data_IF_961316240920
#
_entry.id   IF_961316240920
#
_cell.length_a   1.000
_cell.length_b   1.000
_cell.length_c   1.000
_cell.angle_alpha   90.00
_cell.angle_beta   90.00
_cell.angle_gamma   90.00
#
_symmetry.space_group_name_H-M   'P 1'
#
loop_
_entity.id
_entity.type
_entity.pdbx_description
1 polymer ?
#
# COMPACT_ATOMS: atom_id res chain seq x y z
N UNK A 1 28.19 -34.24 -10.69
CA UNK A 1 26.73 -33.42 -10.59
C UNK A 1 27.81 -32.09 -10.27
N UNK A 2 28.04 -30.94 -10.69
CA UNK A 2 28.82 -29.93 -10.69
C UNK A 2 27.77 -28.88 -9.79
N UNK A 3 28.35 -27.55 -9.11
CA UNK A 3 27.73 -26.93 -8.33
C UNK A 3 26.94 -26.06 -9.13
N UNK A 4 27.48 -25.90 -10.50
CA UNK A 4 26.92 -25.06 -11.66
C UNK A 4 25.51 -25.78 -12.30
N UNK A 5 25.34 -27.22 -12.35
CA UNK A 5 24.31 -28.01 -12.99
C UNK A 5 23.40 -27.88 -11.32
N UNK A 6 23.21 -27.53 -10.66
CA UNK A 6 22.60 -27.48 -9.15
C UNK A 6 21.58 -26.64 -9.44
N UNK A 7 22.62 -25.11 -9.76
CA UNK A 7 22.21 -24.22 -10.06
C UNK A 7 21.40 -23.36 -10.87
N UNK A 8 21.05 -24.77 -12.12
CA UNK A 8 20.40 -24.46 -13.20
C UNK A 8 18.71 -25.62 -13.19
N UNK A 9 18.69 -26.36 -12.26
CA UNK A 9 17.91 -26.50 -11.99
C UNK A 9 16.16 -25.81 -10.94
N UNK A 10 16.95 -24.59 -10.97
CA UNK A 10 15.67 -23.97 -9.92
C UNK A 10 15.00 -22.83 -10.54
N UNK A 11 15.29 -22.11 -11.78
CA UNK A 11 14.98 -21.00 -12.57
C UNK A 11 14.53 -21.14 -13.93
N UNK A 12 14.04 -22.22 -14.61
CA UNK A 12 13.18 -22.15 -15.78
C UNK A 12 12.02 -21.80 -15.41
N UNK A 13 11.76 -20.38 -15.27
CA UNK A 13 10.63 -19.88 -15.14
C UNK A 13 9.70 -19.98 -16.66
N UNK A 14 8.85 -20.56 -16.87
CA UNK A 14 8.19 -20.56 -18.10
C UNK A 14 6.86 -18.80 -18.54
N UNK A 15 8.72 -18.64 -19.48
CA UNK A 15 7.48 -17.42 -20.19
C UNK A 15 6.69 -17.31 -21.31
N UNK A 16 6.20 -18.88 -21.59
CA UNK A 16 4.79 -18.76 -22.26
C UNK A 16 3.89 -17.91 -21.84
N UNK A 17 3.54 -18.39 -20.59
CA UNK A 17 2.44 -18.31 -19.18
C UNK A 17 2.07 -16.34 -20.19
N UNK A 18 0.98 -16.28 -20.21
CA UNK A 18 0.29 -14.75 -19.86
C UNK A 18 0.71 -13.96 -18.41
N UNK A 19 0.40 -14.67 -17.49
CA UNK A 19 0.33 -14.44 -16.50
C UNK A 19 1.82 -14.94 -15.36
N UNK A 20 2.81 -14.56 -15.19
CA UNK A 20 3.67 -14.60 -14.87
C UNK A 20 3.64 -13.86 -13.03
N UNK A 21 3.92 -15.14 -12.03
CA UNK A 21 3.70 -15.63 -10.83
C UNK A 21 5.13 -15.89 -10.20
N UNK A 22 6.18 -14.78 -10.02
CA UNK A 22 7.26 -15.08 -9.35
C UNK A 22 7.45 -15.52 -7.99
N UNK A 23 8.01 -16.32 -7.54
CA UNK A 23 8.20 -16.17 -5.96
C UNK A 23 9.48 -15.89 -5.45
N UNK A 24 10.53 -15.59 -6.17
CA UNK A 24 12.14 -14.76 -5.41
C UNK A 24 11.61 -13.86 -6.06
N UNK A 25 12.49 -12.90 -5.67
CA UNK A 25 13.55 -11.63 -6.19
C UNK A 25 14.17 -12.12 -7.55
N UNK A 26 15.08 -13.05 -7.85
CA UNK A 26 15.48 -13.12 -9.25
C UNK A 26 14.67 -13.29 -10.19
N UNK A 27 13.71 -14.59 -9.65
CA UNK A 27 12.01 -14.78 -10.92
C UNK A 27 11.72 -13.07 -11.23
N UNK A 28 11.50 -12.38 -10.35
CA UNK A 28 11.08 -10.38 -10.98
C UNK A 28 11.97 -9.97 -11.70
N UNK A 29 13.40 -10.40 -11.72
CA UNK A 29 14.23 -9.60 -12.56
C UNK A 29 14.66 -10.26 -13.66
N UNK A 30 14.22 -11.78 -13.59
CA UNK A 30 14.49 -12.17 -14.97
C UNK A 30 13.23 -11.98 -15.81
N UNK A 31 12.12 -11.78 -15.11
CA UNK A 31 10.84 -11.66 -16.13
C UNK A 31 10.93 -10.32 -16.48
N UNK A 32 11.22 -9.56 -15.80
CA UNK A 32 11.27 -8.28 -16.47
C UNK A 32 12.18 -7.76 -17.33
N UNK A 33 13.74 -8.47 -16.94
CA UNK A 33 14.17 -8.78 -18.21
C UNK A 33 14.01 -9.46 -19.32
N UNK A 34 13.38 -10.23 -19.30
CA UNK A 34 12.80 -11.12 -20.15
C UNK A 34 11.96 -9.97 -21.00
N UNK A 35 10.60 -9.46 -20.87
CA UNK A 35 10.07 -8.59 -21.21
C UNK A 35 10.24 -7.33 -21.87
N UNK A 36 11.61 -6.80 -21.36
CA UNK A 36 12.54 -5.88 -21.75
C UNK A 36 13.27 -6.04 -23.17
N UNK A 37 13.81 -7.17 -23.04
CA UNK A 37 14.35 -7.41 -24.42
C UNK A 37 13.56 -7.73 -25.36
N UNK A 38 12.26 -7.74 -25.27
CA UNK A 38 11.64 -8.74 -26.16
C UNK A 38 10.29 -7.59 -26.31
N UNK A 39 10.90 -6.39 -25.86
CA UNK A 39 9.99 -5.10 -26.15
C UNK A 39 8.23 -5.63 -25.60
N UNK A 40 8.11 -6.21 -24.92
CA UNK A 40 6.49 -6.77 -23.99
C UNK A 40 6.03 -5.89 -23.46
N UNK A 41 4.89 -5.25 -23.40
CA UNK A 41 3.97 -4.45 -22.89
C UNK A 41 4.20 -5.33 -21.14
N UNK A 42 4.35 -4.98 -19.89
CA UNK A 42 4.11 -5.98 -18.97
C UNK A 42 3.34 -5.32 -17.61
N UNK A 43 2.14 -5.37 -17.47
CA UNK A 43 1.14 -4.88 -16.26
C UNK A 43 2.21 -5.55 -14.69
N UNK A 44 2.02 -4.83 -14.11
CA UNK A 44 2.30 -5.13 -12.48
C UNK A 44 1.40 -5.42 -12.01
N UNK A 45 0.92 -6.22 -10.81
CA UNK A 45 -0.01 -7.08 -10.30
C UNK A 45 -0.05 -7.53 -8.98
N UNK A 46 -0.71 -7.24 -7.84
CA UNK A 46 -0.66 -7.70 -6.47
C UNK A 46 -2.15 -8.18 -6.58
N UNK A 47 -3.28 -7.91 -5.37
CA UNK A 47 -4.52 -8.47 -5.59
C UNK A 47 -4.83 -8.00 -6.25
N UNK A 48 -4.94 -6.90 -7.05
CA UNK A 48 -5.66 -6.71 -8.08
C UNK A 48 -6.95 -5.72 -8.00
N UNK A 49 -7.00 -4.90 -6.76
CA UNK A 49 -8.36 -4.57 -6.32
C UNK A 49 -8.44 -3.05 -6.50
N UNK A 50 -7.17 -2.41 -7.41
CA UNK A 50 -7.23 -0.94 -8.20
C UNK A 50 -7.09 -1.11 -9.34
N UNK A 51 -7.29 -2.25 -10.34
CA UNK A 51 -7.28 -2.12 -11.69
C UNK A 51 -8.07 -1.41 -12.30
N UNK A 52 -8.64 -1.02 -11.59
CA UNK A 52 -10.17 -0.24 -12.95
C UNK A 52 -9.53 1.23 -12.24
N UNK A 53 -8.33 1.81 -11.77
CA UNK A 53 -8.28 3.13 -11.59
C UNK A 53 -7.55 3.09 -12.88
N UNK A 54 -8.02 4.37 -13.31
CA UNK A 54 -7.25 5.08 -14.44
C UNK A 54 -7.39 4.62 -16.24
N UNK A 55 -6.28 5.04 -16.73
CA UNK A 55 -7.00 4.34 -17.97
C UNK A 55 -6.28 2.89 -18.56
N UNK A 56 -7.41 2.14 -18.97
CA UNK A 56 -6.90 0.68 -19.58
C UNK A 56 -5.94 1.20 -20.71
N UNK A 57 -4.94 -0.13 -20.76
CA UNK A 57 -3.50 -0.33 -21.48
C UNK A 57 -3.84 -1.64 -21.64
N UNK A 58 -3.01 -1.86 -22.75
CA UNK A 58 -3.26 -2.96 -23.71
C UNK A 58 -1.26 -4.07 -23.10
N UNK A 59 -1.74 -4.46 -22.56
CA UNK A 59 -0.30 -5.50 -21.52
C UNK A 59 -0.51 -6.80 -22.18
N UNK A 60 0.67 -7.19 -22.63
CA UNK A 60 0.81 -8.73 -23.22
C UNK A 60 1.12 -9.66 -22.56
N UNK A 61 1.74 -9.07 -21.18
CA UNK A 61 2.16 -10.14 -20.43
C UNK A 61 1.28 -9.03 -18.47
N UNK A 62 1.24 -10.35 -17.20
CA UNK A 62 0.71 -9.68 -15.93
C UNK A 62 2.03 -10.26 -15.47
N UNK A 63 2.91 -9.51 -14.46
CA UNK A 63 3.36 -9.72 -13.43
C UNK A 63 2.55 -9.60 -12.10
N UNK A 64 2.09 -10.99 -11.69
CA UNK A 64 1.60 -10.60 -10.54
C UNK A 64 2.43 -11.60 -9.41
N UNK A 65 2.59 -10.74 -8.28
CA UNK A 65 3.31 -10.56 -7.10
C UNK A 65 2.28 -11.10 -6.22
N UNK A 66 1.32 -11.41 -5.72
CA UNK A 66 0.85 -11.75 -4.58
C UNK A 66 1.39 -13.04 -4.19
N UNK A 67 2.02 -14.00 -4.59
CA UNK A 67 2.55 -15.06 -4.53
C UNK A 67 4.20 -14.42 -4.27
N UNK A 68 4.36 -13.33 -3.94
CA UNK A 68 5.78 -12.95 -3.33
C UNK A 68 5.74 -12.30 -2.27
N UNK A 69 4.83 -12.86 -0.89
CA UNK A 69 4.68 -12.51 0.31
C UNK A 69 5.14 -12.82 1.27
N UNK A 70 5.02 -12.09 2.56
CA UNK A 70 5.92 -12.45 3.96
C UNK A 70 6.26 -11.06 4.21
N UNK A 71 6.37 -11.38 5.75
CA UNK A 71 6.89 -10.24 6.39
C UNK A 71 8.18 -10.90 7.11
N UNK A 72 9.42 -9.84 6.59
CA UNK A 72 11.09 -10.33 6.11
C UNK A 72 11.18 -9.90 7.84
N UNK A 73 10.72 -9.00 8.27
CA UNK A 73 11.30 -8.58 9.80
C UNK A 73 10.41 -7.26 10.37
N UNK A 74 9.53 -7.94 11.55
CA UNK A 74 9.00 -6.87 12.48
C UNK A 74 9.69 -6.13 13.53
N UNK A 75 9.87 -5.17 14.03
CA UNK A 75 10.62 -4.67 14.93
C UNK A 75 9.77 -3.69 15.74
N UNK A 76 8.43 -4.05 16.63
CA UNK A 76 7.19 -3.52 17.16
C UNK A 76 8.24 -1.82 17.96
N UNK A 77 9.23 -2.06 18.69
CA UNK A 77 10.11 -1.44 19.36
C UNK A 77 10.52 0.13 18.85
N UNK A 78 10.95 -0.27 17.06
CA UNK A 78 11.45 0.24 16.50
C UNK A 78 10.53 1.56 15.58
N UNK A 79 9.20 0.77 15.58
CA UNK A 79 8.19 1.14 15.10
C UNK A 79 7.89 0.82 13.35
N UNK A 80 8.94 0.14 12.99
CA UNK A 80 8.55 -0.74 11.49
C UNK A 80 8.71 -1.89 11.36
N UNK A 81 7.76 -2.23 10.21
CA UNK A 81 7.69 -3.51 9.44
C UNK A 81 8.52 -3.67 8.25
N UNK A 82 9.52 -4.69 7.78
CA UNK A 82 9.81 -4.96 6.63
C UNK A 82 8.88 -5.90 6.18
N UNK A 83 8.52 -6.10 4.95
CA UNK A 83 7.55 -7.16 3.98
C UNK A 83 7.92 -7.04 2.81
N UNK A 84 7.77 -8.03 2.44
CA UNK A 84 7.58 -8.50 0.64
C UNK A 84 6.19 -8.00 0.00
N UNK A 85 6.69 -7.38 -0.99
CA UNK A 85 5.44 -5.95 -1.58
C UNK A 85 4.24 -7.03 -1.76
N UNK A 86 4.03 -8.10 -2.41
CA UNK A 86 2.76 -8.88 -2.29
C UNK A 86 2.37 -8.96 -1.28
N UNK A 87 2.76 -8.85 -0.48
CA UNK A 87 1.91 -9.18 1.51
C UNK A 87 0.78 -8.08 1.11
N UNK A 88 -0.33 -8.65 1.20
CA UNK A 88 -1.37 -8.34 1.74
C UNK A 88 -1.52 -7.34 3.09
N UNK A 89 -2.73 -6.28 2.46
CA UNK A 89 -2.77 -5.01 3.92
C UNK A 89 -3.37 -6.12 5.00
N UNK A 90 -4.71 -7.00 4.47
CA UNK A 90 -5.01 -7.78 5.79
C UNK A 90 -4.27 -8.61 7.01
N UNK A 91 -3.29 -9.04 6.19
CA UNK A 91 -1.92 -10.26 7.00
C UNK A 91 -1.41 -9.13 7.79
N UNK A 92 -0.85 -7.93 6.94
CA UNK A 92 -0.10 -6.72 7.50
C UNK A 92 -0.59 -6.42 8.91
N UNK A 93 -2.02 -6.39 8.62
CA UNK A 93 -2.93 -5.71 10.10
C UNK A 93 -2.93 -6.45 10.69
N UNK A 94 -3.09 -8.05 10.80
CA UNK A 94 -3.22 -9.12 11.71
C UNK A 94 -1.75 -9.28 12.42
N UNK A 95 -0.45 -8.75 11.72
CA UNK A 95 0.58 -9.04 12.37
C UNK A 95 0.55 -7.82 13.17
N UNK A 96 0.20 -6.37 12.67
CA UNK A 96 0.19 -5.23 13.75
C UNK A 96 -0.55 -5.16 15.28
N UNK A 97 -1.47 -5.86 15.02
CA UNK A 97 -2.63 -6.14 15.74
C UNK A 97 -2.18 -6.61 17.11
N UNK A 98 -1.32 -8.07 16.97
CA UNK A 98 -0.46 -8.68 17.95
C UNK A 98 0.13 -7.73 18.94
N UNK A 99 0.58 -6.39 18.37
CA UNK A 99 1.39 -5.34 18.94
C UNK A 99 0.85 -3.50 19.81
N UNK A 100 -0.55 -4.20 19.02
CA UNK A 100 -1.34 -3.16 19.23
C UNK A 100 -0.64 -1.90 18.47
N UNK A 101 -0.33 -2.17 17.30
CA UNK A 101 0.36 -1.22 16.27
C UNK A 101 -0.88 -1.42 14.85
N UNK A 102 -0.85 -0.14 14.14
CA UNK A 102 -1.28 0.01 13.09
C UNK A 102 -0.36 0.63 11.50
N UNK A 103 -0.93 0.00 10.24
CA UNK A 103 -0.24 1.40 9.36
C UNK A 103 -1.39 2.96 9.21
N UNK A 104 -0.88 3.64 10.18
CA UNK A 104 -1.48 5.10 10.35
C UNK A 104 -2.19 5.71 8.83
N UNK A 105 -1.42 5.56 7.70
CA UNK A 105 -2.17 5.92 6.88
C UNK A 105 -3.37 5.53 6.20
N UNK A 106 -3.89 4.22 6.59
CA UNK A 106 -5.23 3.94 6.75
C UNK A 106 -5.40 3.19 5.10
N UNK A 107 -4.68 1.90 4.98
CA UNK A 107 -5.08 1.70 3.68
C UNK A 107 -6.48 1.21 3.19
N UNK A 108 -7.08 2.05 2.34
CA UNK A 108 -8.70 1.77 1.95
C UNK A 108 -8.80 0.51 1.09
N UNK A 109 -10.16 -0.02 1.31
CA UNK A 109 -10.52 -1.39 0.40
C UNK A 109 -11.37 -0.87 -0.79
N UNK A 110 -10.08 -0.91 -1.43
CA UNK A 110 -10.92 -0.46 -3.08
C UNK A 110 -11.52 -1.43 -4.04
N UNK A 111 -11.05 -3.03 -3.27
CA UNK A 111 -12.15 -3.72 -3.75
C UNK A 111 -13.73 -4.08 -3.67
N UNK A 112 -13.99 -3.27 -2.18
CA UNK A 112 -15.37 -3.20 -2.09
C UNK A 112 -16.06 -1.99 -3.11
N UNK A 113 -15.43 -0.62 -3.12
CA UNK A 113 -15.88 0.33 -4.07
C UNK A 113 -15.88 -0.28 -5.28
N UNK A 114 -14.96 -1.00 -5.52
CA UNK A 114 -15.25 -0.92 -7.33
C UNK A 114 -15.61 -2.60 -7.88
N UNK A 115 -15.05 -3.59 -7.20
CA UNK A 115 -15.69 -4.93 -7.80
C UNK A 115 -16.69 -5.36 -6.32
N UNK A 116 -17.21 -4.88 -5.45
CA UNK A 116 -17.65 -5.04 -4.24
C UNK A 116 -17.77 -6.50 -3.92
N UNK A 117 -16.22 -6.52 -3.86
CA UNK A 117 -15.78 -7.77 -2.93
C UNK A 117 -14.51 -7.23 -1.85
N UNK A 118 -14.41 -7.28 -0.62
CA UNK A 118 -13.44 -7.03 0.46
C UNK A 118 -12.10 -7.19 -0.37
N UNK A 119 -10.93 -5.88 -0.63
CA UNK A 119 -10.16 -6.36 -0.92
C UNK A 119 -9.08 -5.22 -1.03
N UNK A 120 -8.69 -5.07 0.58
CA UNK A 120 -7.57 -4.18 0.80
C UNK A 120 -6.45 -3.97 -0.56
N UNK A 121 -5.95 -4.81 -1.04
CA UNK A 121 -5.08 -5.29 -1.76
C UNK A 121 -3.95 -5.45 -1.06
N UNK A 122 -2.24 -5.21 -1.73
CA UNK A 122 -0.93 -5.45 -1.33
C UNK A 122 -0.48 -4.42 -1.24
N UNK A 123 0.50 -4.43 0.10
CA UNK A 123 1.65 -3.45 0.24
C UNK A 123 2.22 -2.63 -0.84
N UNK A 124 2.74 -3.35 -1.75
CA UNK A 124 3.29 -2.38 -3.27
C UNK A 124 1.86 -1.78 -3.92
N UNK A 125 0.81 -2.56 -3.64
CA UNK A 125 0.08 -1.64 -4.79
C UNK A 125 -0.81 -0.41 -4.02
N UNK A 126 -0.78 -0.16 -2.51
CA UNK A 126 -0.91 0.85 -1.77
C UNK A 126 0.21 1.81 -2.34
N UNK A 127 1.29 1.34 -1.64
CA UNK A 127 2.08 2.55 -2.40
C UNK A 127 2.53 2.87 -3.36
N UNK A 128 2.29 1.96 -4.45
CA UNK A 128 2.37 2.38 -5.93
C UNK A 128 1.36 3.52 -6.32
N UNK A 129 0.16 3.38 -5.80
CA UNK A 129 -1.00 4.48 -5.95
C UNK A 129 -0.26 5.45 -4.95
N UNK A 130 0.06 5.37 -3.83
CA UNK A 130 -0.54 6.15 -2.61
C UNK A 130 -1.17 6.54 -2.02
N UNK A 131 -2.04 5.69 -1.81
CA UNK A 131 -3.59 6.14 -0.98
C UNK A 131 -3.65 5.80 0.11
N UNK A 132 -4.06 6.51 0.51
CA UNK A 132 -4.16 7.11 2.06
C UNK A 132 -6.00 7.14 2.70
N UNK A 133 -5.99 6.84 3.80
CA UNK A 133 -7.25 7.20 4.69
C UNK A 133 -7.77 8.99 5.02
N UNK A 134 -8.58 8.65 5.25
CA UNK A 134 -9.32 9.90 5.77
C UNK A 134 -8.61 10.91 6.89
N UNK A 135 -7.49 10.02 7.34
CA UNK A 135 -6.33 10.81 8.26
C UNK A 135 -5.04 11.31 7.90
N UNK A 136 -4.85 11.28 6.45
CA UNK A 136 -4.04 12.01 5.47
C UNK A 136 -3.60 13.18 5.82
N UNK A 137 -4.45 13.94 6.30
CA UNK A 137 -3.65 15.57 6.52
C UNK A 137 -3.36 15.67 8.20
N UNK A 138 -3.60 14.33 9.22
CA UNK A 138 -3.07 14.71 10.51
C UNK A 138 -2.08 13.61 10.67
N UNK A 139 -1.63 12.62 9.46
CA UNK A 139 -0.47 11.31 10.03
C UNK A 139 0.44 11.38 8.45
N UNK A 140 -0.18 11.96 7.68
CA UNK A 140 0.25 11.72 5.95
C UNK A 140 -0.17 10.85 5.07
N UNK A 141 0.62 10.94 4.08
CA UNK A 141 0.11 9.94 2.86
C UNK A 141 0.94 8.55 3.20
N UNK A 142 0.49 7.40 2.35
CA UNK A 142 1.17 6.57 2.22
C UNK A 142 2.47 6.44 2.01
N UNK A 143 3.19 6.87 1.00
CA UNK A 143 4.42 7.66 0.95
C UNK A 143 5.21 8.43 2.17
N UNK A 144 4.98 8.81 3.18
CA UNK A 144 5.04 9.79 4.13
C UNK A 144 5.90 8.45 5.19
N UNK A 145 5.49 7.14 5.35
CA UNK A 145 5.56 6.37 6.33
C UNK A 145 6.22 5.17 5.72
N UNK A 146 7.05 5.49 4.07
CA UNK A 146 7.97 4.58 3.54
C UNK A 146 9.54 5.08 3.69
N UNK A 147 10.32 4.45 4.81
CA UNK A 147 10.88 3.92 5.49
C UNK A 147 12.56 3.51 4.34
N UNK A 148 12.27 2.53 3.55
CA UNK A 148 12.95 2.32 2.30
C UNK A 148 12.56 1.18 1.11
N UNK A 149 12.85 1.15 0.82
CA UNK A 149 12.64 -0.20 -0.46
C UNK A 149 14.24 -1.14 -1.04
N UNK A 150 13.68 -1.68 -1.30
CA UNK A 150 14.18 -2.79 -2.76
C UNK A 150 13.09 -2.68 -3.80
N UNK A 151 13.64 -2.68 -4.72
CA UNK A 151 12.73 -2.95 -6.20
C UNK A 151 13.85 -3.31 -7.41
N UNK A 152 13.03 -3.16 -8.77
CA UNK A 152 13.21 -3.52 -9.50
C UNK A 152 12.88 -2.79 -10.67
N UNK A 153 13.96 -2.28 -11.54
CA UNK A 153 13.79 -0.90 -12.83
C UNK A 153 13.07 -1.81 -14.05
N UNK A 154 12.54 -0.91 -15.00
CA UNK A 154 12.08 -1.25 -16.14
C UNK A 154 13.41 -2.14 -16.82
N UNK A 155 14.68 -1.79 -16.95
CA UNK A 155 15.53 -2.96 -17.04
C UNK A 155 16.02 -4.15 -16.70
N UNK A 156 15.31 -4.32 -15.54
CA UNK A 156 15.68 -5.96 -14.43
C UNK A 156 16.99 -4.99 -14.19
N UNK A 157 17.48 -4.20 -13.40
CA UNK A 157 18.23 -3.77 -12.35
C UNK A 157 17.70 -3.45 -10.72
N UNK A 158 18.36 -4.23 -10.26
CA UNK A 158 17.53 -3.76 -8.83
C UNK A 158 18.32 -2.52 -8.06
N UNK A 159 17.24 -2.29 -7.77
CA UNK A 159 17.51 -0.47 -7.09
C UNK A 159 16.93 -0.66 -5.57
N UNK A 160 17.91 0.05 -4.79
CA UNK A 160 17.60 0.30 -3.57
C UNK A 160 17.56 1.70 -2.68
N UNK A 161 16.66 2.24 -2.02
CA UNK A 161 16.83 3.42 -1.33
C UNK A 161 16.44 3.28 0.08
N UNK A 162 16.66 4.29 0.73
CA UNK A 162 16.72 3.93 2.06
C UNK A 162 16.82 3.13 3.34
N UNK A 163 16.21 2.87 4.20
CA UNK A 163 16.45 1.55 5.51
C UNK A 163 15.47 1.67 5.97
N UNK A 164 16.02 0.93 7.62
CA UNK A 164 14.86 0.64 8.42
C UNK A 164 15.14 2.04 9.72
N UNK A 165 15.86 3.22 8.88
CA UNK A 165 15.94 4.70 10.08
C UNK A 165 14.78 5.74 9.33
N UNK A 166 14.13 6.32 10.45
CA UNK A 166 13.63 7.35 9.80
C UNK A 166 14.08 8.32 9.14
N UNK A 167 15.56 8.76 9.21
CA UNK A 167 16.47 9.75 8.95
C UNK A 167 17.47 9.24 7.89
N UNK A 168 17.00 9.26 6.42
CA UNK A 168 18.30 9.37 5.32
C UNK A 168 18.59 10.74 4.81
N UNK A 169 20.00 10.89 4.96
CA UNK A 169 20.37 12.27 4.55
C UNK A 169 21.33 12.36 3.48
N UNK A 170 21.77 11.40 2.59
CA UNK A 170 22.19 10.90 1.38
C UNK A 170 21.45 10.70 0.59
N UNK A 171 21.77 11.66 -0.37
CA UNK A 171 21.01 11.43 -1.96
C UNK A 171 19.53 11.58 -2.16
N UNK A 172 19.09 10.90 -3.22
CA UNK A 172 17.71 11.70 -3.32
C UNK A 172 16.33 10.30 -2.86
N UNK A 173 15.59 10.95 -2.14
CA UNK A 173 14.30 10.02 -1.91
C UNK A 173 13.95 9.28 -2.74
N UNK A 174 14.72 8.04 -3.42
CA UNK A 174 14.00 7.42 -4.91
C UNK A 174 12.35 6.94 -4.07
N UNK A 175 12.46 6.41 -2.62
CA UNK A 175 11.09 6.45 -1.96
C UNK A 175 9.55 6.88 -2.50
N UNK A 176 9.93 8.37 -2.00
CA UNK A 176 9.38 9.54 -2.43
C UNK A 176 9.13 9.65 -3.71
N UNK A 177 9.47 9.52 -4.97
CA UNK A 177 9.48 9.54 -6.59
C UNK A 177 8.46 7.94 -6.71
N UNK A 178 9.02 6.56 -5.82
CA UNK A 178 8.53 5.52 -6.51
C UNK A 178 6.82 5.52 -6.07
N UNK A 179 7.04 5.73 -5.02
CA UNK A 179 5.19 5.86 -4.31
C UNK A 179 4.69 6.93 -4.39
N UNK A 180 3.63 5.88 -5.39
CA UNK A 180 2.41 7.05 -6.44
C UNK A 180 2.94 6.85 -8.01
N UNK A 181 3.99 6.25 -8.34
CA UNK A 181 3.87 5.94 -9.57
C UNK A 181 3.36 4.68 -10.56
N UNK A 182 2.25 4.29 -9.63
CA UNK A 182 1.53 3.34 -10.62
C UNK A 182 2.09 2.12 -10.73
N UNK A 183 3.35 1.83 -10.94
CA UNK A 183 4.54 0.64 -10.77
C UNK A 183 4.94 0.94 -12.14
N UNK A 184 4.85 2.38 -12.73
CA UNK A 184 5.11 2.76 -14.02
C UNK A 184 7.00 2.73 -14.01
N UNK A 185 7.40 3.10 -12.80
CA UNK A 185 8.97 3.47 -13.09
C UNK A 185 9.94 2.28 -12.36
N UNK A 186 9.09 1.12 -11.51
CA UNK A 186 9.73 0.27 -10.84
C UNK A 186 8.51 -0.64 -10.27
N UNK A 187 9.36 -2.14 -9.66
CA UNK A 187 8.23 -2.70 -9.41
C UNK A 187 9.03 -2.99 -7.79
N UNK A 188 7.88 -2.76 -6.41
CA UNK A 188 8.70 -3.30 -5.58
C UNK A 188 8.82 -4.48 -5.11
N UNK A 189 10.05 -4.99 -4.43
CA UNK A 189 10.64 -5.97 -3.94
C UNK A 189 10.21 -6.34 -2.60
N UNK A 190 11.03 -5.40 -1.71
CA UNK A 190 10.97 -5.35 -0.56
C UNK A 190 10.45 -3.62 0.05
N UNK A 191 9.59 -3.75 1.01
CA UNK A 191 9.34 -2.72 1.68
C UNK A 191 9.38 -2.51 3.44
N UNK A 192 10.05 -0.77 3.82
CA UNK A 192 10.31 -1.16 5.20
C UNK A 192 9.09 -0.06 5.21
N UNK A 193 8.29 -0.06 6.15
CA UNK A 193 6.96 0.55 6.50
C UNK A 193 6.93 1.20 8.05
N UNK A 194 6.86 2.86 8.41
CA UNK A 194 6.98 2.86 9.48
C UNK A 194 5.71 2.31 10.11
N UNK A 195 5.49 2.20 11.04
CA UNK A 195 3.88 1.64 11.59
C UNK A 195 4.19 3.06 13.18
N UNK A 196 2.78 2.82 13.70
CA UNK A 196 2.73 3.67 15.04
C UNK A 196 1.52 2.80 15.42
N UNK A 197 1.60 3.25 16.95
CA UNK A 197 0.72 2.03 18.42
C UNK A 197 -0.74 2.79 18.03
N UNK A 198 -1.92 1.89 17.88
CA UNK A 198 -2.94 2.65 17.90
C UNK A 198 -3.71 3.11 19.31
N UNK A 199 -4.38 3.46 19.06
CA UNK A 199 -5.07 4.59 20.18
C UNK A 199 -5.91 3.49 20.88
N UNK A 200 -6.16 3.94 22.23
CA UNK A 200 -6.41 3.18 23.29
C UNK A 200 -8.54 3.61 23.65
N UNK A 201 -8.39 4.10 23.25
CA UNK A 201 -9.79 4.14 22.51
C UNK A 201 -9.87 5.10 21.20
N UNK A 202 -10.94 5.33 20.49
CA UNK A 202 -11.28 6.08 19.62
C UNK A 202 -12.91 6.48 19.79
N UNK A 203 -13.27 7.52 19.76
CA UNK A 203 -14.76 8.15 19.75
C UNK A 203 -15.09 8.93 18.75
N UNK A 204 -16.30 9.07 18.42
CA UNK A 204 -16.47 9.99 16.82
C UNK A 204 -17.55 11.07 17.55
N UNK A 205 -17.57 12.05 17.74
CA UNK A 205 -18.41 13.18 18.22
C UNK A 205 -19.38 13.28 16.97
N UNK A 206 -20.31 13.22 16.81
CA UNK A 206 -21.48 12.95 15.43
C UNK A 206 -22.36 14.72 15.80
N UNK A 207 -22.16 15.24 14.93
CA UNK A 207 -23.57 16.45 15.33
C UNK A 207 -24.42 16.94 13.74
N UNK A 208 -25.59 16.38 14.39
CA UNK A 208 -26.77 16.70 13.22
C UNK A 208 -26.89 18.00 13.08
N UNK A 209 -26.60 18.68 11.98
CA UNK A 209 -26.61 19.69 11.12
C UNK A 209 -27.22 19.97 9.62
N UNK A 210 -28.44 20.29 9.46
CA UNK A 210 -29.05 20.14 7.99
C UNK A 210 -28.24 21.09 7.01
N UNK A 211 -27.37 22.26 7.75
CA UNK A 211 -27.16 23.15 6.68
C UNK A 211 -25.42 23.04 6.83
N UNK A 212 -25.04 22.66 5.15
CA UNK A 212 -23.89 22.81 4.83
C UNK A 212 -22.82 23.62 5.46
N UNK A 213 -23.01 25.32 5.65
CA UNK A 213 -22.07 25.96 5.58
C UNK A 213 -21.97 25.70 7.67
N UNK A 214 -22.74 25.58 7.91
CA UNK A 214 -22.97 25.47 9.92
C UNK A 214 -22.03 24.19 10.06
N UNK A 215 -22.15 23.22 9.12
CA UNK A 215 -21.45 22.03 9.29
C UNK A 215 -19.74 22.25 9.15
N UNK A 216 -19.63 22.87 8.00
CA UNK A 216 -17.99 23.75 8.17
C UNK A 216 -17.84 24.21 9.04
N UNK A 217 -18.33 25.23 9.79
CA UNK A 217 -18.35 25.84 10.52
C UNK A 217 -17.55 24.85 12.38
N UNK A 218 -18.22 23.90 12.18
CA UNK A 218 -18.25 23.25 13.27
C UNK A 218 -17.15 22.08 13.41
N UNK A 219 -16.37 21.80 11.43
CA UNK A 219 -15.48 21.12 11.05
C UNK A 219 -13.94 21.93 11.59
N UNK A 220 -13.94 23.21 11.30
CA UNK A 220 -13.20 24.01 11.74
C UNK A 220 -12.84 24.45 12.96
N UNK A 221 -13.64 24.03 13.98
CA UNK A 221 -13.41 24.50 15.56
C UNK A 221 -13.28 23.26 15.94
N UNK A 222 -13.68 21.91 15.65
CA UNK A 222 -13.57 20.94 15.60
C UNK A 222 -11.73 20.77 15.69
N UNK A 223 -11.42 20.87 13.78
CA UNK A 223 -10.06 20.74 13.41
C UNK A 223 -8.73 21.59 14.13
N UNK A 224 -9.63 22.79 14.66
CA UNK A 224 -8.74 23.69 15.11
C UNK A 224 -8.61 23.90 16.88
N UNK A 225 -9.06 22.73 17.47
CA UNK A 225 -9.26 22.58 18.94
C UNK A 225 -7.68 22.29 19.55
N UNK A 226 -8.28 21.94 20.71
CA UNK A 226 -6.89 21.72 21.75
C UNK A 226 -7.14 20.17 21.33
N UNK A 227 -8.39 19.27 21.17
CA UNK A 227 -8.82 18.19 21.07
C UNK A 227 -8.01 17.28 19.93
N UNK A 228 -7.36 17.98 19.32
CA UNK A 228 -6.45 17.45 18.05
C UNK A 228 -7.18 16.30 17.63
N UNK A 229 -8.33 16.34 16.81
CA UNK A 229 -9.38 15.52 16.39
C UNK A 229 -8.21 15.01 14.82
N UNK A 230 -8.61 13.40 15.35
CA UNK A 230 -7.56 12.38 13.82
C UNK A 230 -8.41 12.87 13.17
N UNK A 231 -9.25 13.27 12.51
CA UNK A 231 -10.27 13.22 11.00
C UNK A 231 -11.78 13.89 11.36
N UNK A 232 -12.11 14.43 10.36
CA UNK A 232 -13.71 14.95 10.31
C UNK A 232 -14.04 15.02 9.10
N UNK A 233 -15.26 14.68 8.99
CA UNK A 233 -15.92 14.76 7.64
C UNK A 233 -18.08 15.18 7.87
N UNK A 234 -18.47 15.77 6.61
CA UNK A 234 -19.70 16.43 6.56
C UNK A 234 -20.23 15.43 5.63
N UNK A 235 -21.05 14.90 6.16
CA UNK A 235 -22.44 13.82 5.32
C UNK A 235 -23.78 14.68 4.71
N UNK A 236 -23.61 15.00 3.34
CA UNK A 236 -24.45 15.38 3.16
C UNK A 236 -26.38 14.56 3.23
N UNK A 237 -27.11 15.48 3.43
CA UNK A 237 -28.65 14.67 3.88
C UNK A 237 -28.97 13.35 3.14
N UNK A 238 -28.85 13.15 1.84
CA UNK A 238 -28.71 12.34 1.21
C UNK A 238 -28.14 10.75 1.04
N UNK A 239 -27.18 11.17 2.17
CA UNK A 239 -26.16 10.37 2.67
C UNK A 239 -26.59 9.82 3.46
N UNK A 240 -27.31 9.89 4.69
CA UNK A 240 -27.64 9.84 5.93
C UNK A 240 -28.02 8.42 5.68
N UNK A 241 -29.51 7.73 5.08
CA UNK A 241 -29.40 6.90 4.39
C UNK A 241 -28.46 5.58 4.48
N UNK A 242 -27.39 5.84 4.22
CA UNK A 242 -26.24 4.99 3.50
C UNK A 242 -25.73 4.67 4.76
N UNK A 243 -25.50 5.11 5.96
CA UNK A 243 -24.34 5.22 6.55
C UNK A 243 -25.29 4.82 7.84
N UNK A 244 -25.17 3.41 8.31
CA UNK A 244 -25.67 2.96 9.24
C UNK A 244 -25.37 3.26 10.67
N UNK A 245 -25.81 4.40 11.42
CA UNK A 245 -25.35 5.21 12.11
C UNK A 245 -26.40 4.27 13.82
N UNK A 246 -26.44 2.78 13.63
CA UNK A 246 -27.24 2.03 14.35
C UNK A 246 -26.99 1.85 15.76
N UNK A 247 -25.72 2.02 16.53
CA UNK A 247 -24.95 2.17 17.36
C UNK A 247 -24.68 3.86 18.50
N UNK A 248 -25.24 5.21 17.51
CA UNK A 248 -25.05 5.93 18.21
C UNK A 248 -25.97 6.14 19.47
N UNK A 249 -25.13 6.12 20.24
CA UNK A 249 -25.39 6.32 21.58
C UNK A 249 -25.86 8.12 22.20
N UNK A 250 -26.77 8.78 21.24
CA UNK A 250 -27.24 10.36 21.67
C UNK A 250 -26.79 10.43 23.34
N UNK A 251 -25.71 11.10 23.94
CA UNK A 251 -26.36 11.85 25.31
C UNK A 251 -26.49 13.28 25.53
#
# INVERSE_FOLDING_TARGET
>A
MSMEEKLNFQTSQDFSATILKPKSEEAIVEAIKHCYKKNIPLEINGLGSKKSIGKNFQSQKTLDLSSYSGVIKYEPEELYIKVKSGTSIKAIKEELDKKNQQLAFEPNDFGSLFDGKSNEGTIGGVLSCNFAGPRRFKVGSARDHVLGFKGVNGKGELIKSGGTVVKNVTGYDLSKILTGSFGTLSVFTEISVKVLPKADLTKTLVIENPHLKKGLEYLNIALGSSTDPSGGVFYPEYFRNQFIFNDLTTE
#
